data_IF_487874311158
#
_entry.id   IF_487874311158
#
_cell.length_a   1.000
_cell.length_b   1.000
_cell.length_c   1.000
_cell.angle_alpha   90.00
_cell.angle_beta   90.00
_cell.angle_gamma   90.00
#
_symmetry.space_group_name_H-M   'P 1'
#
loop_
_entity.id
_entity.type
_entity.pdbx_description
1 polymer ?
#
# COMPACT_ATOMS: atom_id res chain seq x y z
N UNK A 1 -18.42 64.31 -30.70
CA UNK A 1 -19.31 63.36 -30.56
C UNK A 1 -19.55 61.55 -29.44
N UNK A 2 -20.73 61.66 -29.42
CA UNK A 2 -20.98 60.34 -28.69
C UNK A 2 -19.85 59.28 -27.64
N UNK A 3 -20.01 59.86 -26.30
CA UNK A 3 -19.48 58.65 -25.74
C UNK A 3 -20.44 57.43 -25.21
N UNK A 4 -20.22 56.35 -25.33
CA UNK A 4 -20.39 55.04 -24.82
C UNK A 4 -19.53 54.08 -24.38
N UNK A 5 -19.67 54.34 -22.98
CA UNK A 5 -20.07 53.61 -22.02
C UNK A 5 -20.16 52.40 -22.43
N UNK A 6 -19.17 51.15 -21.83
CA UNK A 6 -19.42 49.81 -21.69
C UNK A 6 -20.52 49.60 -20.85
N UNK A 7 -21.81 48.98 -21.40
CA UNK A 7 -23.01 48.49 -20.62
C UNK A 7 -22.60 46.85 -20.13
N UNK A 8 -23.05 46.81 -19.05
CA UNK A 8 -23.73 45.58 -18.56
C UNK A 8 -23.50 44.18 -18.90
N UNK A 9 -22.85 43.30 -18.18
CA UNK A 9 -22.84 41.88 -17.90
C UNK A 9 -24.28 41.73 -17.86
N UNK A 10 -24.92 40.63 -18.50
CA UNK A 10 -26.07 39.26 -17.70
C UNK A 10 -26.62 38.90 -19.35
N UNK A 11 -25.94 37.89 -19.31
CA UNK A 11 -26.80 36.52 -20.38
C UNK A 11 -26.14 35.15 -19.90
N UNK A 12 -26.73 34.46 -18.68
CA UNK A 12 -27.37 33.46 -18.95
C UNK A 12 -26.78 32.08 -19.09
N UNK A 13 -26.32 31.80 -17.81
CA UNK A 13 -26.33 30.21 -17.88
C UNK A 13 -27.42 29.69 -17.09
N UNK A 14 -28.16 28.80 -18.28
CA UNK A 14 -29.64 28.14 -17.89
C UNK A 14 -29.00 27.29 -18.99
N UNK A 15 -27.98 25.86 -18.18
CA UNK A 15 -28.00 24.53 -18.20
C UNK A 15 -27.47 23.98 -17.25
N UNK A 16 -27.66 23.53 -15.90
CA UNK A 16 -28.70 22.26 -15.67
C UNK A 16 -28.90 22.51 -14.31
N UNK A 17 -30.81 23.22 -14.63
CA UNK A 17 -30.84 22.65 -13.19
C UNK A 17 -32.13 21.23 -13.43
N UNK A 18 -31.28 20.37 -12.52
CA UNK A 18 -31.57 18.97 -12.44
C UNK A 18 -32.55 19.39 -10.87
N UNK A 19 -33.63 19.11 -11.29
CA UNK A 19 -34.48 19.45 -9.44
C UNK A 19 -33.71 18.79 -8.33
N UNK A 20 -33.14 19.80 -7.36
CA UNK A 20 -32.65 19.65 -6.07
C UNK A 20 -33.35 17.73 -5.38
N UNK A 21 -34.87 17.99 -5.57
CA UNK A 21 -35.37 16.80 -5.26
C UNK A 21 -35.06 15.58 -5.51
N UNK A 22 -34.23 15.51 -6.61
CA UNK A 22 -33.62 14.28 -7.31
C UNK A 22 -32.11 14.23 -6.57
N UNK A 23 -31.49 14.90 -5.68
CA UNK A 23 -29.76 15.19 -5.40
C UNK A 23 -30.25 15.18 -3.51
N UNK A 24 -31.44 15.31 -3.44
CA UNK A 24 -32.43 14.84 -1.48
C UNK A 24 -32.43 13.95 -1.28
N UNK A 25 -32.53 12.74 -2.47
CA UNK A 25 -32.50 11.38 -2.20
C UNK A 25 -31.17 10.68 -1.97
N UNK A 26 -30.23 10.89 -2.60
CA UNK A 26 -28.84 10.61 -2.27
C UNK A 26 -27.93 10.47 -1.39
N UNK A 27 -28.41 11.51 -0.43
CA UNK A 27 -27.69 11.85 0.92
C UNK A 27 -28.05 11.65 2.13
N UNK A 28 -29.21 10.69 2.32
CA UNK A 28 -29.77 9.84 3.51
C UNK A 28 -28.61 8.83 3.78
N UNK A 29 -28.16 9.14 4.85
CA UNK A 29 -27.30 8.03 5.52
C UNK A 29 -27.83 6.65 5.55
N UNK A 30 -27.11 5.53 4.66
CA UNK A 30 -27.69 3.96 4.91
C UNK A 30 -27.64 3.70 6.65
N UNK A 31 -28.75 3.55 6.75
CA UNK A 31 -28.93 2.55 7.94
C UNK A 31 -28.57 0.72 7.47
N UNK A 32 -27.43 0.43 7.65
CA UNK A 32 -27.04 -0.97 7.80
C UNK A 32 -27.08 -1.31 8.90
N UNK A 33 -28.22 -2.77 8.18
CA UNK A 33 -28.66 -3.63 9.27
C UNK A 33 -27.92 -4.86 9.14
N UNK A 34 -27.87 -6.01 10.05
CA UNK A 34 -27.19 -7.72 10.11
C UNK A 34 -28.00 -8.02 9.22
N UNK A 35 -29.39 -7.78 8.81
CA UNK A 35 -30.20 -8.73 7.67
C UNK A 35 -29.78 -8.06 6.43
N UNK A 36 -28.98 -6.77 5.68
CA UNK A 36 -28.72 -5.93 4.87
C UNK A 36 -27.33 -6.90 4.43
N UNK A 37 -26.84 -6.73 5.56
CA UNK A 37 -25.14 -7.31 5.29
C UNK A 37 -25.21 -9.06 4.75
N UNK A 38 -26.25 -9.37 5.81
CA UNK A 38 -26.18 -11.10 5.21
C UNK A 38 -26.69 -11.02 3.59
N UNK A 39 -27.78 -10.54 3.08
CA UNK A 39 -28.62 -10.36 1.91
C UNK A 39 -27.11 -9.98 1.36
N UNK A 40 -26.40 -9.05 1.57
CA UNK A 40 -24.85 -8.54 0.65
C UNK A 40 -23.84 -9.57 0.72
N UNK A 41 -23.58 -10.71 1.99
CA UNK A 41 -22.92 -12.02 1.31
C UNK A 41 -23.35 -12.79 0.73
N UNK A 42 -24.35 -12.79 0.58
CA UNK A 42 -25.43 -14.26 -0.39
C UNK A 42 -25.41 -13.56 -1.69
N UNK A 43 -25.40 -12.31 -2.02
CA UNK A 43 -25.35 -11.78 -2.89
C UNK A 43 -23.85 -11.16 -3.87
N UNK A 44 -22.74 -10.87 -3.12
CA UNK A 44 -21.62 -11.27 -3.11
C UNK A 44 -20.99 -12.74 -3.63
N UNK A 45 -21.28 -13.81 -2.67
CA UNK A 45 -20.52 -15.17 -2.99
C UNK A 45 -21.28 -15.40 -4.16
N UNK A 46 -22.29 -14.94 -4.48
CA UNK A 46 -22.99 -15.44 -5.92
C UNK A 46 -22.08 -14.56 -6.88
N UNK A 47 -22.04 -13.38 -6.54
CA UNK A 47 -21.14 -12.56 -7.78
C UNK A 47 -19.91 -13.39 -8.28
N UNK A 48 -19.21 -13.86 -6.99
CA UNK A 48 -17.62 -14.34 -7.17
C UNK A 48 -17.99 -15.76 -7.91
N UNK A 49 -19.06 -16.80 -7.40
CA UNK A 49 -19.26 -17.83 -8.63
C UNK A 49 -19.70 -17.65 -10.16
N UNK A 50 -20.49 -16.69 -10.27
CA UNK A 50 -21.19 -16.58 -11.67
C UNK A 50 -19.05 -15.68 -12.58
N UNK A 51 -18.53 -14.91 -11.91
CA UNK A 51 -17.54 -14.31 -12.18
C UNK A 51 -16.49 -15.52 -12.56
N UNK A 52 -16.41 -16.61 -11.83
CA UNK A 52 -15.62 -17.78 -12.18
C UNK A 52 -16.40 -18.30 -13.49
N UNK A 53 -17.49 -18.70 -13.56
CA UNK A 53 -18.33 -19.23 -14.65
C UNK A 53 -17.65 -18.08 -15.63
N UNK A 54 -18.29 -17.07 -15.84
CA UNK A 54 -18.29 -15.99 -16.81
C UNK A 54 -17.01 -15.41 -17.18
N UNK A 55 -15.68 -16.22 -17.03
CA UNK A 55 -14.31 -15.69 -16.90
C UNK A 55 -13.47 -16.11 -18.25
N UNK A 56 -13.85 -17.25 -18.79
CA UNK A 56 -13.30 -17.94 -20.21
C UNK A 56 -14.17 -16.28 -21.30
N UNK A 57 -15.41 -16.15 -21.16
CA UNK A 57 -16.11 -15.22 -22.15
C UNK A 57 -15.56 -13.92 -22.04
N UNK A 58 -14.97 -13.11 -21.05
CA UNK A 58 -14.72 -11.86 -20.27
C UNK A 58 -13.00 -12.24 -21.26
N UNK A 59 -12.43 -13.30 -21.22
CA UNK A 59 -11.21 -13.92 -21.53
C UNK A 59 -11.11 -13.39 -23.20
N UNK A 60 -12.10 -14.22 -24.05
CA UNK A 60 -12.33 -14.28 -25.49
C UNK A 60 -12.56 -13.23 -25.44
N UNK A 61 -13.61 -12.08 -24.79
CA UNK A 61 -14.34 -10.76 -25.57
C UNK A 61 -13.06 -9.61 -25.52
N UNK A 62 -12.22 -9.71 -24.24
CA UNK A 62 -11.00 -9.22 -24.03
C UNK A 62 -9.96 -9.77 -25.74
N UNK A 63 -9.49 -11.22 -25.52
CA UNK A 63 -8.77 -11.23 -26.72
C UNK A 63 -9.31 -10.87 -28.37
N UNK A 64 -10.61 -10.81 -28.24
CA UNK A 64 -11.22 -10.15 -29.84
C UNK A 64 -10.86 -8.78 -30.04
N UNK A 65 -11.01 -8.16 -29.23
CA UNK A 65 -10.72 -6.47 -28.68
C UNK A 65 -9.77 -6.06 -29.18
N UNK A 66 -8.49 -6.39 -28.51
CA UNK A 66 -7.24 -6.76 -27.97
C UNK A 66 -6.78 -6.81 -30.11
N UNK A 67 -7.29 -7.85 -30.42
CA UNK A 67 -7.00 -8.53 -31.99
C UNK A 67 -7.54 -7.30 -32.92
N UNK A 68 -8.87 -6.98 -32.27
CA UNK A 68 -9.21 -5.71 -33.57
C UNK A 68 -8.73 -4.30 -33.38
N UNK A 69 -8.50 -3.51 -31.98
CA UNK A 69 -7.56 -2.41 -31.87
C UNK A 69 -6.01 -2.66 -32.52
N UNK A 70 -5.52 -4.00 -32.07
CA UNK A 70 -4.29 -3.96 -33.18
C UNK A 70 -4.45 -3.90 -34.67
N UNK A 71 -5.27 -5.19 -35.54
CA UNK A 71 -5.66 -4.81 -36.81
C UNK A 71 -5.84 -3.26 -37.34
N UNK A 72 -6.18 -2.40 -36.45
CA UNK A 72 -6.63 -1.21 -36.25
C UNK A 72 -5.37 -0.08 -36.76
N UNK A 73 -4.83 -0.52 -35.67
CA UNK A 73 -3.67 0.30 -35.65
C UNK A 73 -2.50 0.01 -36.89
N UNK A 74 -2.45 -1.06 -37.34
CA UNK A 74 -2.01 -1.90 -38.36
C UNK A 74 -2.27 -1.21 -39.80
N UNK A 75 -3.69 -1.63 -40.13
CA UNK A 75 -4.38 -0.82 -40.91
C UNK A 75 -4.35 0.61 -41.42
N UNK A 76 -4.51 1.48 -39.96
CA UNK A 76 -4.09 3.03 -40.47
C UNK A 76 -2.51 3.42 -40.41
N UNK A 77 -1.44 2.64 -39.72
CA UNK A 77 0.02 2.66 -40.42
C UNK A 77 -0.33 2.21 -41.93
N UNK A 78 -0.91 1.65 -42.16
CA UNK A 78 -0.10 1.12 -43.64
C UNK A 78 -1.01 2.07 -44.58
N UNK A 79 -2.13 2.72 -44.12
CA UNK A 79 -2.61 4.38 -44.66
C UNK A 79 -2.22 5.12 -44.50
N UNK A 80 -1.44 5.39 -43.57
CA UNK A 80 -0.10 6.70 -43.28
C UNK A 80 0.96 6.66 -44.30
N UNK A 81 1.27 5.33 -44.49
CA UNK A 81 2.67 5.22 -45.27
C UNK A 81 1.95 5.12 -46.63
N UNK A 82 0.93 4.34 -47.38
CA UNK A 82 0.72 4.96 -48.48
C UNK A 82 -0.10 5.56 -49.61
N UNK A 83 -0.16 6.53 -48.39
CA UNK A 83 -0.72 8.13 -48.74
C UNK A 83 -2.21 8.08 -48.99
N UNK A 84 -2.86 7.18 -48.70
CA UNK A 84 -4.04 7.29 -49.12
C UNK A 84 -5.01 7.40 -47.81
N UNK A 85 -5.39 8.40 -47.43
CA UNK A 85 -6.49 8.87 -46.92
C UNK A 85 -8.30 8.14 -47.13
N UNK A 86 -8.08 7.19 -46.90
CA UNK A 86 -9.41 6.36 -46.65
C UNK A 86 -9.92 6.71 -45.42
N UNK A 87 -11.22 7.86 -45.45
CA UNK A 87 -12.02 8.55 -44.44
C UNK A 87 -13.19 7.58 -45.16
N UNK A 88 -13.97 7.55 -44.07
CA UNK A 88 -16.03 7.81 -44.64
C UNK A 88 -16.04 5.92 -44.58
N UNK A 89 -17.19 5.76 -45.17
CA UNK A 89 -17.86 4.59 -45.09
C UNK A 89 -16.56 3.62 -46.16
N UNK A 90 -16.27 3.98 -46.85
CA UNK A 90 -14.46 3.25 -47.51
C UNK A 90 -14.12 2.38 -46.05
N UNK A 91 -13.46 3.41 -45.30
CA UNK A 91 -12.70 2.95 -44.46
C UNK A 91 -13.41 1.92 -43.55
N UNK A 92 -14.33 2.26 -43.01
CA UNK A 92 -15.35 1.30 -42.27
C UNK A 92 -15.28 -0.37 -42.71
N UNK A 93 -15.55 0.21 -44.61
CA UNK A 93 -15.78 -1.15 -44.50
C UNK A 93 -14.72 -1.95 -45.60
N UNK A 94 -13.50 -1.37 -45.54
CA UNK A 94 -11.98 -2.10 -45.26
C UNK A 94 -11.61 -2.84 -44.36
N UNK A 95 -12.00 -1.92 -42.56
CA UNK A 95 -11.70 -2.64 -41.27
C UNK A 95 -12.55 -3.86 -40.94
N UNK A 96 -13.99 -3.38 -41.41
CA UNK A 96 -14.81 -4.87 -41.26
C UNK A 96 -13.85 -6.46 -42.44
N UNK A 97 -13.57 -5.82 -43.44
CA UNK A 97 -13.09 -7.27 -44.66
C UNK A 97 -12.05 -7.24 -43.43
N UNK A 98 -10.89 -6.78 -43.10
CA UNK A 98 -9.82 -6.76 -42.76
C UNK A 98 -9.36 -7.12 -41.28
N UNK A 99 -10.55 -6.82 -40.38
CA UNK A 99 -10.33 -6.87 -38.74
C UNK A 99 -11.37 -7.53 -38.70
N UNK A 100 -12.20 -8.16 -39.59
CA UNK A 100 -13.50 -9.00 -38.90
C UNK A 100 -14.59 -8.34 -38.71
N UNK A 101 -14.64 -7.30 -37.86
CA UNK A 101 -16.02 -6.53 -37.44
C UNK A 101 -15.17 -4.99 -37.64
N UNK A 102 -16.11 -4.44 -37.64
CA UNK A 102 -15.82 -2.72 -37.34
C UNK A 102 -16.95 -1.52 -36.82
N UNK A 103 -17.26 -2.78 -35.48
CA UNK A 103 -17.66 -1.95 -34.70
C UNK A 103 -17.39 -2.20 -32.86
N UNK A 104 -16.43 -1.96 -32.64
CA UNK A 104 -15.97 -1.73 -31.57
C UNK A 104 -16.63 -1.38 -30.56
N UNK A 105 -18.25 -0.69 -30.65
CA UNK A 105 -18.93 -0.47 -29.95
C UNK A 105 -19.82 -1.46 -29.15
N UNK A 106 -19.77 -2.80 -30.90
CA UNK A 106 -20.51 -3.66 -30.77
C UNK A 106 -19.41 -4.50 -29.49
N UNK A 107 -18.19 -4.74 -29.85
CA UNK A 107 -17.30 -5.74 -28.88
C UNK A 107 -17.63 -5.01 -27.77
N UNK A 108 -17.06 -3.57 -27.01
CA UNK A 108 -17.80 -3.41 -25.95
C UNK A 108 -18.51 -3.38 -25.38
N UNK A 109 -20.02 -3.47 -26.13
CA UNK A 109 -21.18 -3.94 -25.38
C UNK A 109 -21.22 -5.37 -25.07
N UNK A 110 -20.73 -6.06 -25.88
CA UNK A 110 -20.38 -7.52 -25.68
C UNK A 110 -20.06 -7.57 -24.61
N UNK A 111 -18.57 -7.69 -24.02
CA UNK A 111 -17.80 -7.40 -23.04
C UNK A 111 -18.73 -6.63 -21.47
N UNK A 112 -19.27 -5.48 -21.72
CA UNK A 112 -19.86 -4.84 -20.64
C UNK A 112 -21.32 -6.05 -20.35
N UNK A 113 -21.76 -6.76 -21.43
CA UNK A 113 -23.01 -7.49 -20.85
C UNK A 113 -22.63 -8.73 -20.28
N UNK A 114 -21.75 -9.70 -20.57
CA UNK A 114 -21.20 -10.22 -20.18
C UNK A 114 -20.13 -10.00 -18.16
N UNK A 115 -19.79 -8.87 -18.23
CA UNK A 115 -19.37 -8.96 -16.99
C UNK A 115 -20.87 -7.82 -15.88
N UNK A 116 -22.20 -7.07 -16.64
CA UNK A 116 -23.40 -7.16 -15.75
C UNK A 116 -23.79 -8.30 -15.29
N UNK A 117 -23.71 -9.54 -16.28
CA UNK A 117 -24.06 -10.68 -15.31
C UNK A 117 -23.93 -11.14 -14.30
N UNK A 118 -22.55 -11.46 -13.97
CA UNK A 118 -22.64 -11.80 -12.43
C UNK A 118 -23.22 -10.48 -11.57
N UNK A 119 -23.22 -9.48 -11.46
CA UNK A 119 -23.86 -8.47 -10.73
C UNK A 119 -25.20 -8.63 -11.10
N UNK A 120 -25.73 -8.72 -11.60
CA UNK A 120 -27.38 -9.31 -11.82
C UNK A 120 -27.79 -10.43 -11.31
N UNK A 121 -27.43 -11.61 -11.35
CA UNK A 121 -26.81 -12.62 -11.07
C UNK A 121 -27.29 -12.60 -9.00
N UNK A 122 -26.02 -11.63 -8.61
CA UNK A 122 -25.86 -10.99 -7.42
C UNK A 122 -26.96 -10.34 -6.85
N UNK A 123 -27.47 -9.30 -7.42
CA UNK A 123 -28.27 -8.58 -7.12
C UNK A 123 -29.93 -9.47 -6.62
N UNK A 124 -29.94 -10.39 -7.61
CA UNK A 124 -31.11 -11.27 -7.60
C UNK A 124 -30.53 -12.22 -6.17
N UNK A 125 -29.48 -13.08 -5.94
CA UNK A 125 -29.83 -13.77 -5.11
C UNK A 125 -29.64 -13.25 -3.99
N UNK A 126 -29.12 -11.59 -3.50
CA UNK A 126 -29.47 -10.95 -2.04
C UNK A 126 -30.73 -10.13 -1.89
N UNK A 127 -31.54 -10.57 -3.18
CA UNK A 127 -32.55 -9.64 -3.27
C UNK A 127 -32.81 -8.55 -3.23
N UNK A 128 -31.71 -7.85 -4.02
CA UNK A 128 -31.62 -6.65 -4.43
C UNK A 128 -32.04 -5.81 -5.42
N UNK A 129 -32.84 -4.82 -5.64
CA UNK A 129 -32.34 -3.93 -7.54
C UNK A 129 -30.71 -3.75 -7.28
N UNK A 130 -30.15 -3.64 -8.83
CA UNK A 130 -29.10 -3.92 -9.13
C UNK A 130 -28.33 -2.69 -8.63
N UNK A 131 -29.27 -1.66 -9.23
CA UNK A 131 -28.96 -0.20 -8.49
C UNK A 131 -28.30 -0.14 -6.93
N UNK A 132 -29.31 -0.70 -6.28
CA UNK A 132 -29.01 -1.10 -4.47
C UNK A 132 -27.90 -2.04 -4.13
N UNK A 133 -27.83 -2.81 -4.94
CA UNK A 133 -26.19 -3.37 -4.68
C UNK A 133 -25.27 -2.89 -5.08
N UNK A 134 -25.03 -2.36 -5.90
CA UNK A 134 -23.98 -1.33 -6.32
C UNK A 134 -23.49 -0.51 -5.61
N UNK A 135 -24.44 0.45 -5.78
CA UNK A 135 -24.48 1.87 -4.35
C UNK A 135 -24.09 1.06 -2.80
N UNK A 136 -24.70 -0.36 -2.67
CA UNK A 136 -24.23 -0.73 -1.05
C UNK A 136 -22.88 -1.06 -1.19
N UNK A 137 -22.17 -1.80 -2.15
CA UNK A 137 -20.95 -2.36 -2.82
C UNK A 137 -20.21 -1.37 -2.56
N UNK A 138 -20.61 -0.16 -3.13
CA UNK A 138 -19.63 0.82 -3.32
C UNK A 138 -19.15 1.72 -1.90
N UNK A 139 -20.43 2.27 -1.12
CA UNK A 139 -20.31 2.74 0.23
C UNK A 139 -19.54 1.56 1.15
N UNK A 140 -20.32 0.36 1.19
CA UNK A 140 -19.28 -0.75 2.21
C UNK A 140 -17.81 -0.74 1.48
N UNK A 141 -17.11 -0.53 0.27
CA UNK A 141 -15.79 -0.37 0.21
C UNK A 141 -15.56 1.19 0.07
N UNK A 142 -16.25 2.05 0.34
CA UNK A 142 -15.36 3.48 0.62
C UNK A 142 -15.15 3.22 2.20
N UNK A 143 -16.04 2.77 3.11
CA UNK A 143 -16.22 2.57 4.41
C UNK A 143 -14.52 1.81 5.07
N UNK A 144 -14.76 0.76 4.26
CA UNK A 144 -13.06 -0.10 4.69
C UNK A 144 -11.86 1.08 3.79
N UNK A 145 -12.36 1.83 3.36
CA UNK A 145 -11.29 2.41 2.82
C UNK A 145 -10.69 3.98 3.72
N UNK A 146 -11.63 3.96 4.45
CA UNK A 146 -12.04 4.86 5.87
C UNK A 146 -12.95 6.03 5.49
N UNK A 147 -13.76 5.89 4.82
CA UNK A 147 -15.05 7.07 4.65
C UNK A 147 -16.17 6.55 5.18
N UNK A 148 -16.53 6.72 6.25
CA UNK A 148 -17.36 6.54 7.29
C UNK A 148 -18.35 7.54 6.64
N UNK A 149 -18.49 8.39 6.08
CA UNK A 149 -19.62 9.16 5.02
C UNK A 149 -20.89 8.49 4.80
N UNK A 150 -22.10 8.97 5.13
CA UNK A 150 -23.33 8.22 4.39
C UNK A 150 -23.80 7.34 5.04
N UNK A 151 -23.50 6.86 6.45
CA UNK A 151 -23.93 5.76 7.10
C UNK A 151 -24.18 6.22 8.16
N UNK A 152 -25.80 5.70 9.07
CA UNK A 152 -26.29 6.01 10.33
C UNK A 152 -24.77 5.54 11.38
N UNK A 153 -25.27 5.95 12.78
CA UNK A 153 -23.93 5.41 13.72
C UNK A 153 -24.50 3.78 13.82
N UNK A 154 -25.59 3.51 13.79
CA UNK A 154 -26.20 2.03 13.95
C UNK A 154 -25.69 1.14 12.66
N UNK A 155 -25.60 1.73 11.55
CA UNK A 155 -24.98 1.62 9.99
C UNK A 155 -23.78 1.10 10.51
N UNK A 156 -22.52 2.15 11.51
CA UNK A 156 -20.99 1.97 11.55
C UNK A 156 -21.15 0.91 12.57
N UNK A 157 -21.65 1.07 13.48
CA UNK A 157 -21.45 -0.48 14.52
C UNK A 157 -22.04 -1.69 13.73
N UNK A 158 -23.07 -2.16 13.16
CA UNK A 158 -23.02 -3.07 12.11
C UNK A 158 -22.27 -3.46 11.01
N UNK A 159 -21.71 -2.60 10.67
CA UNK A 159 -20.23 -2.61 9.55
C UNK A 159 -19.04 -3.22 10.62
N UNK A 160 -18.68 -2.19 11.58
CA UNK A 160 -17.29 -2.52 12.33
C UNK A 160 -17.64 -3.82 13.20
N UNK A 161 -18.75 -4.36 13.34
CA UNK A 161 -19.26 -6.03 14.19
C UNK A 161 -18.60 -6.79 12.77
N UNK A 162 -19.25 -6.54 11.76
CA UNK A 162 -18.52 -7.68 10.60
C UNK A 162 -17.38 -7.21 9.83
N UNK A 163 -16.44 -6.47 9.69
CA UNK A 163 -15.21 -6.01 9.28
C UNK A 163 -14.61 -7.23 8.54
N UNK A 164 -14.19 -7.67 8.94
CA UNK A 164 -13.57 -8.98 8.86
C UNK A 164 -13.94 -9.59 8.12
N UNK A 165 -15.50 -10.23 8.04
CA UNK A 165 -16.03 -10.55 6.76
C UNK A 165 -16.03 -9.56 5.62
N UNK A 166 -16.43 -8.36 5.85
CA UNK A 166 -16.50 -7.45 4.65
C UNK A 166 -14.92 -7.56 3.88
N UNK A 167 -14.03 -7.16 4.93
CA UNK A 167 -12.51 -7.05 4.52
C UNK A 167 -12.32 -8.61 3.76
N UNK A 168 -12.72 -9.51 3.92
CA UNK A 168 -12.82 -10.47 3.30
C UNK A 168 -13.21 -10.87 2.03
N UNK A 169 -14.81 -10.45 2.13
CA UNK A 169 -15.55 -10.59 1.01
C UNK A 169 -15.07 -9.47 -0.28
N UNK A 170 -14.23 -8.48 0.33
CA UNK A 170 -13.51 -7.92 -1.01
C UNK A 170 -12.27 -8.00 -1.35
N UNK A 171 -11.81 -9.63 -0.71
CA UNK A 171 -10.42 -9.48 -0.84
C UNK A 171 -9.27 -9.02 -0.46
N UNK A 172 -10.16 -7.71 0.18
CA UNK A 172 -8.83 -6.80 1.27
C UNK A 172 -8.78 -7.85 2.13
N UNK A 173 -7.67 -8.67 2.00
CA UNK A 173 -6.70 -9.27 3.21
C UNK A 173 -6.06 -8.03 4.00
N UNK A 174 -6.66 -8.30 5.38
CA UNK A 174 -5.69 -6.81 5.90
C UNK A 174 -4.24 -6.71 6.07
N UNK A 175 -4.32 -5.53 4.62
CA UNK A 175 -3.41 -4.69 4.51
C UNK A 175 -3.60 -3.64 4.97
N UNK A 176 -4.07 -3.08 6.21
CA UNK A 176 -3.94 -2.27 7.47
C UNK A 176 -2.68 -1.68 6.93
N UNK A 177 -2.86 -0.45 6.66
CA UNK A 177 -1.78 0.45 5.83
C UNK A 177 -1.47 1.24 7.57
N UNK A 178 -2.07 0.96 8.36
CA UNK A 178 -1.13 0.86 9.55
C UNK A 178 -1.02 -0.85 10.88
N UNK A 179 -0.16 -1.41 10.93
CA UNK A 179 0.38 -2.21 11.62
C UNK A 179 -0.33 -3.43 11.81
N UNK A 180 -0.68 -3.92 10.61
CA UNK A 180 -1.54 -5.25 10.98
C UNK A 180 -0.93 -6.51 9.54
N UNK A 181 0.45 -6.41 9.71
CA UNK A 181 1.35 -7.49 8.88
C UNK A 181 1.61 -8.78 9.65
N UNK A 182 0.54 -9.40 9.51
CA UNK A 182 0.46 -11.28 10.06
C UNK A 182 -0.68 -11.93 10.28
N UNK A 183 -2.10 -11.43 9.51
CA UNK A 183 -2.87 -12.57 10.38
C UNK A 183 -3.56 -13.55 9.64
N UNK A 184 -3.03 -14.17 8.77
CA UNK A 184 -3.75 -14.82 7.70
C UNK A 184 -2.72 -16.62 7.28
N UNK A 185 -1.15 -16.14 7.41
CA UNK A 185 -0.05 -16.64 6.85
C UNK A 185 1.05 -17.58 7.56
N UNK A 186 0.52 -18.49 8.14
CA UNK A 186 1.28 -19.40 8.84
C UNK A 186 1.11 -21.08 8.40
N UNK A 187 1.23 -21.08 7.09
CA UNK A 187 1.51 -22.01 6.08
C UNK A 187 2.78 -22.09 5.21
N UNK A 188 3.60 -23.32 5.47
CA UNK A 188 4.99 -23.31 4.56
C UNK A 188 4.71 -23.04 2.73
N UNK A 189 3.08 -23.56 2.43
CA UNK A 189 2.68 -23.74 1.22
C UNK A 189 2.17 -22.32 0.73
N UNK A 190 2.40 -21.55 1.08
CA UNK A 190 1.75 -19.48 1.21
C UNK A 190 3.24 -18.99 0.64
N UNK A 191 4.44 -19.49 0.79
CA UNK A 191 5.49 -18.85 0.32
C UNK A 191 5.80 -19.00 -1.78
N UNK A 192 5.56 -18.02 -2.31
CA UNK A 192 6.28 -18.24 -3.61
C UNK A 192 6.70 -17.04 -3.27
N UNK A 193 7.55 -16.43 -4.37
CA UNK A 193 8.89 -15.85 -4.55
C UNK A 193 8.01 -14.70 -4.49
N UNK A 194 7.14 -14.13 -5.27
CA UNK A 194 6.61 -12.91 -5.39
C UNK A 194 5.75 -12.47 -4.03
N UNK A 195 5.26 -13.41 -3.29
CA UNK A 195 4.78 -13.13 -2.13
C UNK A 195 5.53 -12.75 -1.30
N UNK A 196 6.46 -13.55 -1.07
CA UNK A 196 7.54 -13.41 0.07
C UNK A 196 8.34 -11.90 -0.13
N UNK A 197 8.55 -11.51 -1.15
CA UNK A 197 9.20 -10.09 -1.33
C UNK A 197 8.24 -8.82 -1.04
N UNK A 198 6.70 -9.07 -1.53
CA UNK A 198 5.56 -8.78 -0.84
C UNK A 198 6.19 -8.21 0.23
N UNK A 199 5.58 -9.33 0.90
CA UNK A 199 5.97 -9.06 2.76
C UNK A 199 7.38 -8.14 2.75
N UNK A 200 8.63 -9.32 2.03
CA UNK A 200 9.70 -8.23 2.55
C UNK A 200 9.52 -6.97 2.59
N UNK A 201 9.69 -6.69 1.51
CA UNK A 201 9.17 -4.62 1.10
C UNK A 201 8.29 -4.73 2.61
N UNK A 202 7.26 -4.65 2.89
CA UNK A 202 6.31 -4.33 3.85
C UNK A 202 7.44 -4.14 5.21
N UNK A 203 8.32 -5.07 5.53
CA UNK A 203 9.09 -5.09 6.52
C UNK A 203 9.92 -4.40 6.74
N UNK A 204 10.85 -4.01 5.35
CA UNK A 204 11.65 -2.82 5.03
C UNK A 204 10.79 -1.68 5.12
N UNK A 205 9.90 -1.80 4.75
CA UNK A 205 9.01 -0.44 4.58
C UNK A 205 9.07 0.41 6.23
N UNK A 206 8.46 -0.82 7.02
CA UNK A 206 8.45 -0.43 8.31
C UNK A 206 9.56 0.01 9.04
N UNK A 207 10.18 -0.69 8.78
CA UNK A 207 11.75 0.02 9.39
C UNK A 207 12.51 1.12 8.83
N UNK A 208 12.49 1.26 7.82
CA UNK A 208 13.55 2.37 6.72
C UNK A 208 12.45 3.65 5.91
N UNK A 209 11.20 3.46 6.19
CA UNK A 209 10.25 4.67 5.53
C UNK A 209 10.02 5.15 7.21
N UNK A 210 10.42 5.25 8.31
CA UNK A 210 10.27 6.06 9.69
C UNK A 210 11.15 7.62 9.00
N UNK A 211 12.07 7.30 7.73
CA UNK A 211 13.24 8.22 8.00
C UNK A 211 14.43 7.96 8.85
N UNK A 212 14.14 7.97 10.14
CA UNK A 212 15.12 7.41 10.82
C UNK A 212 16.45 6.54 10.43
N UNK A 213 16.57 5.73 9.50
CA UNK A 213 18.24 5.50 9.07
C UNK A 213 18.49 6.75 8.35
N UNK A 214 18.26 8.12 7.85
CA UNK A 214 18.67 9.45 7.65
C UNK A 214 19.91 9.86 8.69
N UNK A 215 19.68 9.55 9.81
CA UNK A 215 20.22 9.86 11.23
C UNK A 215 21.11 9.23 11.78
N UNK A 216 20.77 7.56 11.04
CA UNK A 216 21.82 6.62 11.82
C UNK A 216 23.15 7.08 11.68
N UNK A 217 23.86 6.97 12.91
CA UNK A 217 25.11 6.63 13.26
C UNK A 217 25.77 5.70 12.92
N UNK A 218 27.10 5.19 12.64
CA UNK A 218 27.47 4.08 11.95
C UNK A 218 27.24 2.67 13.27
N UNK A 219 27.00 1.43 12.93
CA UNK A 219 27.17 0.05 13.42
C UNK A 219 28.50 -0.42 13.72
N UNK A 220 28.96 -1.19 14.10
CA UNK A 220 30.19 -1.81 14.25
C UNK A 220 29.70 -2.96 14.46
N UNK A 221 30.66 -4.19 13.93
CA UNK A 221 30.59 -5.48 13.51
C UNK A 221 29.83 -5.82 14.95
N UNK A 222 29.03 -6.96 15.18
CA UNK A 222 28.23 -7.48 16.34
C UNK A 222 27.43 -6.05 16.87
N UNK A 223 27.29 -5.17 16.74
CA UNK A 223 26.29 -3.98 17.31
C UNK A 223 25.03 -4.09 16.83
N UNK A 224 24.27 -4.54 17.81
CA UNK A 224 22.79 -4.40 17.44
C UNK A 224 21.70 -3.27 18.04
N UNK A 225 20.41 -3.33 17.59
CA UNK A 225 19.23 -2.35 18.29
C UNK A 225 17.92 -3.01 17.86
N UNK A 226 16.94 -2.97 19.12
CA UNK A 226 15.79 -3.42 19.27
C UNK A 226 15.11 -2.26 19.29
N UNK A 227 13.76 -2.38 18.69
CA UNK A 227 12.61 -0.77 18.21
C UNK A 227 11.40 -1.79 18.42
N UNK A 228 10.55 -1.07 19.61
CA UNK A 228 9.26 -1.67 19.59
C UNK A 228 8.81 -0.50 18.66
N UNK A 229 7.90 -0.80 17.54
CA UNK A 229 6.36 -0.20 17.10
C UNK A 229 5.35 0.21 17.95
N UNK A 230 4.98 1.16 17.86
CA UNK A 230 3.54 1.73 17.87
C UNK A 230 2.63 2.30 17.34
N UNK A 231 1.39 1.51 17.06
CA UNK A 231 -0.02 2.29 16.51
C UNK A 231 -0.98 2.66 16.99
N UNK A 232 -1.25 4.21 16.94
CA UNK A 232 -2.28 4.61 17.51
C UNK A 232 -3.73 3.69 16.69
N UNK A 233 -4.57 3.33 18.00
CA UNK A 233 -5.82 3.22 17.16
C UNK A 233 -6.55 3.81 16.80
N UNK A 234 -7.30 4.30 16.19
CA UNK A 234 -8.12 5.82 15.28
C UNK A 234 -9.15 5.76 16.08
N UNK A 235 -9.63 4.59 17.03
CA UNK A 235 -11.32 5.03 17.40
C UNK A 235 -10.75 5.53 19.08
N UNK A 236 -9.83 5.73 19.63
CA UNK A 236 -9.30 5.96 20.99
C UNK A 236 -7.70 6.45 21.46
N UNK A 237 -7.25 6.58 20.35
CA UNK A 237 -5.91 7.66 20.27
C UNK A 237 -4.80 6.54 21.17
N UNK A 238 -5.11 5.62 21.95
CA UNK A 238 -4.28 4.65 22.44
C UNK A 238 -3.69 4.15 21.24
N UNK A 239 -2.38 4.28 21.82
CA UNK A 239 -1.00 3.35 21.10
C UNK A 239 -0.94 1.76 21.73
N UNK A 240 -1.08 0.83 20.58
CA UNK A 240 -0.39 -1.03 20.83
C UNK A 240 1.12 -1.07 20.42
N UNK A 241 2.12 -1.90 20.91
CA UNK A 241 2.76 -2.10 20.15
C UNK A 241 2.06 -3.34 19.83
N UNK A 242 3.03 -3.29 18.35
CA UNK A 242 2.16 -4.46 17.02
C UNK A 242 3.45 -5.00 16.94
N UNK A 243 4.70 -4.62 16.95
CA UNK A 243 5.52 -5.28 16.25
C UNK A 243 6.72 -4.78 17.16
N UNK A 244 7.72 -5.95 17.30
CA UNK A 244 9.56 -5.77 17.38
C UNK A 244 10.38 -5.80 16.38
N UNK A 245 11.30 -5.08 16.27
CA UNK A 245 11.98 -4.70 15.02
C UNK A 245 13.32 -4.95 15.92
N UNK A 246 14.48 -5.79 15.48
CA UNK A 246 15.41 -5.91 15.62
C UNK A 246 16.84 -5.49 14.61
N UNK A 247 17.81 -4.21 14.35
CA UNK A 247 18.76 -4.74 13.56
C UNK A 247 19.82 -4.92 13.89
N UNK A 248 20.96 -5.49 13.53
CA UNK A 248 22.33 -6.26 13.83
C UNK A 248 23.22 -6.01 12.67
N UNK A 249 24.68 -5.66 12.41
CA UNK A 249 25.30 -5.44 11.85
C UNK A 249 26.40 -6.56 11.91
N UNK A 250 26.14 -7.66 11.15
CA UNK A 250 27.21 -8.56 11.06
C UNK A 250 28.60 -8.65 11.11
N UNK A 251 29.05 -7.86 10.15
CA UNK A 251 29.95 -7.25 9.80
C UNK A 251 30.41 -7.13 8.27
N UNK A 252 31.60 -6.75 7.67
CA UNK A 252 32.44 -6.45 6.48
C UNK A 252 32.87 -7.51 6.12
N UNK A 253 32.67 -7.38 4.66
CA UNK A 253 33.23 -8.33 3.96
C UNK A 253 34.87 -7.80 3.42
N UNK A 254 35.58 -8.15 3.11
CA UNK A 254 36.73 -7.97 2.11
C UNK A 254 36.76 -6.96 1.27
N UNK A 255 35.81 -7.54 0.09
CA UNK A 255 35.43 -6.42 -0.47
C UNK A 255 34.55 -4.95 -0.25
N UNK A 256 34.64 -4.70 0.76
CA UNK A 256 33.22 -3.53 1.30
C UNK A 256 31.66 -4.21 1.36
N UNK A 257 31.35 -5.22 0.84
CA UNK A 257 29.96 -5.99 1.20
C UNK A 257 29.76 -6.00 2.63
N UNK A 258 28.18 -5.56 3.34
CA UNK A 258 28.17 -5.51 4.55
C UNK A 258 26.52 -6.81 4.79
N UNK A 259 26.63 -7.65 5.61
CA UNK A 259 25.65 -8.35 6.09
C UNK A 259 25.11 -7.78 7.59
N UNK A 260 23.83 -7.88 7.17
CA UNK A 260 22.75 -7.06 8.11
C UNK A 260 21.96 -8.13 8.58
N UNK A 261 21.64 -8.67 10.04
CA UNK A 261 20.12 -8.93 10.50
C UNK A 261 19.30 -8.08 10.40
N UNK A 262 18.18 -8.58 10.37
CA UNK A 262 16.62 -8.35 10.58
C UNK A 262 16.01 -8.59 11.04
N UNK A 263 15.14 -8.69 11.99
CA UNK A 263 14.29 -9.99 13.19
C UNK A 263 13.32 -8.92 12.95
N UNK A 264 11.96 -9.62 12.55
CA UNK A 264 10.66 -8.83 13.15
C UNK A 264 10.07 -10.26 13.97
N UNK A 265 9.20 -9.43 15.13
CA UNK A 265 8.44 -10.55 16.06
C UNK A 265 7.39 -9.66 15.77
N UNK A 266 5.88 -10.11 14.99
CA UNK A 266 4.60 -9.18 15.30
C UNK A 266 4.05 -10.24 15.93
N UNK A 267 2.97 -9.23 17.20
CA UNK A 267 2.30 -9.90 18.12
C UNK A 267 1.26 -10.02 17.71
N UNK A 268 0.35 -11.06 17.99
CA UNK A 268 -1.37 -11.49 17.50
C UNK A 268 -2.10 -12.48 18.33
N UNK A 269 -3.19 -12.07 18.43
CA UNK A 269 -3.66 -12.70 19.60
C UNK A 269 -3.52 -14.21 19.63
N UNK A 270 -3.08 -15.34 18.44
CA UNK A 270 -2.93 -16.26 18.12
C UNK A 270 -1.45 -16.86 18.15
N UNK A 271 -0.82 -15.88 18.87
CA UNK A 271 0.30 -15.53 19.35
C UNK A 271 1.84 -14.88 18.91
N UNK A 272 2.79 -15.12 18.82
CA UNK A 272 3.92 -13.73 18.21
C UNK A 272 4.73 -14.81 16.78
N UNK A 273 5.01 -13.78 15.77
CA UNK A 273 5.45 -14.49 14.43
C UNK A 273 6.68 -13.72 14.51
N UNK A 274 7.31 -14.61 13.85
CA UNK A 274 8.83 -13.70 14.09
C UNK A 274 9.99 -14.77 12.70
N UNK A 275 9.96 -13.39 12.27
CA UNK A 275 10.84 -13.32 11.02
C UNK A 275 11.78 -12.93 11.07
N UNK A 276 13.36 -13.72 10.24
CA UNK A 276 14.27 -13.72 10.21
C UNK A 276 15.37 -13.34 9.07
N UNK A 277 15.65 -12.18 8.71
CA UNK A 277 16.51 -11.80 7.75
C UNK A 277 17.95 -11.86 7.87
N UNK A 278 18.75 -12.01 6.80
CA UNK A 278 20.01 -11.72 6.73
C UNK A 278 20.38 -11.66 5.20
N UNK A 279 20.99 -10.70 5.18
CA UNK A 279 21.23 -9.43 3.61
C UNK A 279 22.58 -9.12 3.81
N UNK A 280 22.75 -9.65 2.30
CA UNK A 280 24.34 -9.13 1.59
C UNK A 280 23.98 -7.84 1.03
N UNK A 281 24.39 -6.63 1.14
CA UNK A 281 24.59 -5.37 0.74
C UNK A 281 25.91 -5.39 -0.19
N UNK A 282 26.05 -4.85 -1.42
CA UNK A 282 27.38 -4.34 -2.21
C UNK A 282 27.12 -2.89 -2.38
N UNK A 283 28.42 -2.09 -2.43
CA UNK A 283 28.65 -1.44 -2.29
C UNK A 283 28.33 -0.54 -3.98
N UNK A 284 27.72 -0.09 -4.43
CA UNK A 284 27.45 0.35 -6.36
C UNK A 284 28.07 1.54 -6.75
N UNK A 285 28.97 1.47 -7.55
CA UNK A 285 29.87 2.64 -8.09
C UNK A 285 30.69 2.88 -7.55
N UNK A 286 30.87 4.46 -7.25
CA UNK A 286 31.89 5.17 -6.54
C UNK A 286 31.39 5.28 -5.20
N UNK A 287 29.79 5.32 -5.07
CA UNK A 287 28.89 5.63 -4.05
C UNK A 287 28.92 4.86 -2.99
N UNK A 288 29.52 5.15 -2.07
CA UNK A 288 29.27 3.67 -0.69
C UNK A 288 28.09 4.31 -0.02
N UNK A 289 27.28 5.53 -0.21
CA UNK A 289 26.30 5.28 0.32
C UNK A 289 24.81 4.75 -0.81
N UNK A 290 25.28 3.93 -1.69
CA UNK A 290 24.08 3.39 -2.59
C UNK A 290 24.94 2.00 -2.12
N UNK A 291 23.96 1.09 -1.72
CA UNK A 291 24.29 0.00 -1.53
C UNK A 291 23.22 -1.29 -2.41
N UNK A 292 23.70 -2.22 -3.11
CA UNK A 292 22.88 -3.16 -4.11
C UNK A 292 22.54 -4.76 -2.70
N UNK A 293 21.26 -4.82 -2.72
CA UNK A 293 20.82 -6.25 -2.09
C UNK A 293 21.47 -7.51 -3.56
N UNK A 294 22.38 -8.22 -2.85
CA UNK A 294 22.91 -9.22 -3.66
C UNK A 294 22.64 -10.44 -3.05
N UNK A 295 22.49 -10.64 -1.77
CA UNK A 295 22.05 -12.13 -1.00
C UNK A 295 20.90 -12.09 -0.15
N UNK A 296 20.05 -13.15 0.08
CA UNK A 296 19.46 -12.55 1.21
C UNK A 296 18.78 -14.01 2.04
N UNK A 297 18.90 -14.35 3.15
CA UNK A 297 18.55 -15.29 3.96
C UNK A 297 17.72 -15.05 4.65
N UNK A 298 16.67 -16.38 4.73
CA UNK A 298 15.46 -16.15 5.58
C UNK A 298 14.72 -17.25 6.32
N UNK A 299 14.16 -16.64 7.44
CA UNK A 299 13.40 -17.65 7.89
C UNK A 299 11.92 -17.36 8.57
N UNK A 300 11.17 -17.89 7.59
CA UNK A 300 9.97 -17.24 7.42
C UNK A 300 8.75 -17.60 8.79
N UNK A 301 7.90 -16.94 8.89
CA UNK A 301 6.69 -17.89 10.04
C UNK A 301 6.56 -19.31 9.02
N UNK A 302 6.25 -20.38 10.25
CA UNK A 302 6.38 -21.77 10.11
C UNK A 302 7.22 -22.51 9.66
N UNK A 303 8.35 -21.74 8.26
CA UNK A 303 9.55 -22.41 8.28
C UNK A 303 10.44 -23.08 9.27
N UNK A 304 11.05 -24.25 9.07
CA UNK A 304 11.42 -25.29 10.01
C UNK A 304 13.13 -24.57 9.80
N UNK A 305 13.64 -24.27 9.07
CA UNK A 305 14.67 -24.13 8.47
C UNK A 305 15.16 -23.08 7.73
N UNK A 306 16.46 -21.93 7.61
CA UNK A 306 16.37 -20.80 7.02
C UNK A 306 16.33 -21.12 5.43
N UNK A 307 16.69 -20.56 4.63
CA UNK A 307 16.36 -21.00 3.23
C UNK A 307 17.19 -20.01 2.22
N UNK A 308 17.91 -19.94 1.16
CA UNK A 308 18.20 -18.67 0.35
C UNK A 308 16.65 -18.23 -0.61
N UNK A 309 16.54 -16.60 -0.38
CA UNK A 309 15.84 -15.90 -1.31
C UNK A 309 16.76 -15.94 -2.63
N UNK A 310 15.81 -16.20 -3.72
CA UNK A 310 15.64 -15.53 -4.95
C UNK A 310 15.58 -13.79 -4.82
N UNK A 311 16.82 -13.27 -5.01
CA UNK A 311 16.92 -11.44 -5.21
C UNK A 311 16.85 -10.93 -6.60
N UNK A 312 15.64 -10.65 -6.75
CA UNK A 312 15.60 -10.16 -8.49
C UNK A 312 16.09 -8.59 -8.75
N UNK A 313 16.12 -8.88 -9.80
CA UNK A 313 17.49 -7.53 -9.94
C UNK A 313 16.68 -6.17 -9.55
N UNK A 314 15.57 -6.06 -10.01
CA UNK A 314 14.92 -4.83 -9.61
C UNK A 314 14.46 -4.50 -8.09
N UNK A 315 14.82 -5.51 -7.21
CA UNK A 315 14.56 -5.13 -5.76
C UNK A 315 16.34 -4.87 -5.39
N UNK A 316 17.35 -4.84 -5.99
CA UNK A 316 18.77 -4.42 -5.47
C UNK A 316 18.59 -3.06 -5.49
N UNK A 317 18.02 -2.10 -5.30
CA UNK A 317 17.82 -1.06 -5.11
C UNK A 317 17.98 -0.35 -3.95
N UNK A 318 17.30 -1.65 -2.90
CA UNK A 318 17.41 -1.16 -1.14
C UNK A 318 18.68 -1.50 -0.43
N UNK A 319 18.72 -0.01 0.48
CA UNK A 319 19.69 0.41 1.19
C UNK A 319 19.08 0.46 2.48
N UNK A 320 20.14 0.11 3.52
CA UNK A 320 19.89 0.05 4.96
C UNK A 320 19.91 1.36 5.44
N UNK A 321 20.42 2.18 4.84
CA UNK A 321 20.66 3.41 4.89
C UNK A 321 19.53 4.62 4.92
N UNK A 322 18.07 4.10 4.21
CA UNK A 322 16.87 4.32 3.80
C UNK A 322 16.51 3.84 2.41
N UNK A 323 15.42 4.97 2.40
CA UNK A 323 14.53 4.54 0.91
C UNK A 323 15.49 6.05 0.16
N UNK A 324 16.24 7.04 0.92
CA UNK A 324 16.60 8.48 0.24
C UNK A 324 18.10 8.21 0.95
N UNK A 325 18.81 8.07 -0.51
CA UNK A 325 20.76 7.71 -0.58
C UNK A 325 21.16 8.86 0.13
N UNK A 326 20.37 9.78 0.64
CA UNK A 326 21.37 11.28 1.22
C UNK A 326 20.68 11.19 2.73
N UNK A 327 21.83 12.11 3.58
CA UNK A 327 21.43 11.80 4.88
C UNK A 327 21.30 13.85 4.51
N UNK A 328 20.20 14.11 5.74
CA UNK A 328 20.06 15.87 6.07
C UNK A 328 21.32 16.36 6.00
N UNK A 329 21.35 17.86 5.26
CA UNK A 329 22.63 18.43 5.78
C UNK A 329 22.42 18.94 7.08
N UNK A 330 23.34 19.50 7.74
CA UNK A 330 23.58 19.97 8.83
C UNK A 330 22.85 21.43 9.10
N UNK A 331 22.51 22.29 8.34
CA UNK A 331 21.74 23.53 8.48
C UNK A 331 20.27 22.77 8.28
N UNK A 332 19.98 21.99 7.48
CA UNK A 332 18.66 21.06 7.80
C UNK A 332 18.42 21.14 9.40
N UNK A 333 19.02 20.10 9.70
CA UNK A 333 19.31 19.54 11.04
C UNK A 333 19.07 20.73 12.56
N UNK A 334 19.93 21.36 11.82
CA UNK A 334 19.78 22.72 13.14
C UNK A 334 18.78 23.96 13.15
N UNK A 335 17.79 23.80 11.65
CA UNK A 335 16.47 24.31 11.06
C UNK A 335 15.56 24.06 11.79
N UNK A 336 16.00 22.69 12.08
CA UNK A 336 14.74 21.62 12.34
C UNK A 336 14.25 21.09 14.00
N UNK A 337 15.53 21.49 14.54
CA UNK A 337 16.09 21.09 15.78
C UNK A 337 15.24 21.98 16.69
N UNK A 338 14.22 21.40 17.75
CA UNK A 338 13.43 22.08 18.24
C UNK A 338 13.89 22.49 20.00
N UNK A 339 14.75 21.58 20.24
CA UNK A 339 15.12 21.57 21.65
C UNK A 339 16.23 20.32 21.95
N UNK A 340 17.03 20.28 23.25
CA UNK A 340 17.12 18.90 23.76
C UNK A 340 16.46 18.33 24.70
N UNK A 341 15.74 17.37 24.97
CA UNK A 341 15.24 16.60 26.30
C UNK A 341 15.62 15.22 26.37
N UNK A 342 14.95 15.02 27.60
CA UNK A 342 15.44 13.86 28.42
C UNK A 342 14.32 12.42 28.03
N UNK A 343 14.75 11.94 27.15
CA UNK A 343 13.58 10.99 26.80
C UNK A 343 14.10 9.59 27.48
N UNK A 344 13.23 8.51 28.03
CA UNK A 344 13.19 7.65 28.83
C UNK A 344 12.62 6.42 27.81
N UNK A 345 13.20 4.97 27.81
CA UNK A 345 12.42 4.06 26.60
C UNK A 345 12.96 2.67 27.52
N UNK A 346 12.30 1.55 27.24
CA UNK A 346 13.18 0.32 27.78
C UNK A 346 14.67 -0.12 27.92
N UNK A 347 15.37 0.73 26.43
CA UNK A 347 16.44 0.56 26.73
C UNK A 347 17.82 1.59 27.78
N UNK A 348 16.71 2.15 28.37
CA UNK A 348 17.56 3.42 29.67
C UNK A 348 16.71 5.00 29.24
N UNK A 349 17.49 5.86 29.69
CA UNK A 349 17.39 7.52 29.79
C UNK A 349 18.03 8.02 28.56
N UNK A 350 18.29 8.76 28.00
CA UNK A 350 18.74 9.50 27.51
C UNK A 350 18.47 11.03 27.06
N UNK A 351 19.79 11.86 26.72
CA UNK A 351 19.78 13.19 26.35
C UNK A 351 19.36 13.67 25.26
N UNK A 352 17.99 13.32 24.37
CA UNK A 352 17.94 13.57 22.63
C UNK A 352 17.81 15.17 22.37
N UNK A 353 18.51 15.22 20.92
CA UNK A 353 18.23 16.37 20.82
C UNK A 353 16.83 15.94 19.53
N UNK A 354 15.70 16.56 19.45
CA UNK A 354 14.61 16.81 19.47
C UNK A 354 14.36 17.57 18.00
N UNK A 355 14.25 17.19 16.83
CA UNK A 355 13.98 17.42 15.68
C UNK A 355 12.93 17.35 15.05
N UNK A 356 12.26 18.32 14.38
CA UNK A 356 10.66 18.68 13.57
C UNK A 356 11.11 18.64 12.32
N UNK A 357 10.00 18.05 11.71
CA UNK A 357 9.92 18.49 10.08
C UNK A 357 8.25 18.45 9.88
N UNK A 358 7.54 18.76 8.86
CA UNK A 358 6.54 19.19 8.48
C UNK A 358 6.53 17.78 7.33
N UNK A 359 5.09 17.42 7.63
CA UNK A 359 4.86 16.44 6.38
C UNK A 359 3.29 17.01 6.09
N UNK A 360 2.69 16.88 5.14
CA UNK A 360 1.45 16.67 4.54
C UNK A 360 0.39 16.40 5.55
N UNK A 361 -0.17 17.34 6.34
CA UNK A 361 -1.05 16.70 7.85
C UNK A 361 -0.70 16.34 8.98
N UNK A 362 0.75 17.04 9.58
CA UNK A 362 1.44 16.76 10.41
C UNK A 362 2.86 17.05 10.70
N UNK A 363 3.38 16.39 11.26
CA UNK A 363 4.90 16.44 12.01
C UNK A 363 5.33 15.33 11.83
N UNK A 364 6.93 15.15 11.57
CA UNK A 364 7.48 14.47 11.62
C UNK A 364 8.61 14.66 12.92
N UNK A 365 8.85 13.65 13.81
CA UNK A 365 9.86 14.05 14.63
C UNK A 365 10.57 13.24 14.84
N UNK A 366 12.39 13.55 15.27
CA UNK A 366 13.19 12.36 15.62
C UNK A 366 13.96 12.66 16.77
N UNK A 367 14.28 12.33 18.23
CA UNK A 367 14.95 11.86 19.17
C UNK A 367 16.55 11.60 19.18
N UNK A 368 17.20 12.42 18.84
CA UNK A 368 18.92 11.71 18.39
C UNK A 368 19.73 11.99 19.57
N UNK A 369 20.20 10.62 20.03
CA UNK A 369 21.50 10.34 20.87
C UNK A 369 22.94 9.95 19.97
N UNK A 370 23.59 10.88 19.92
CA UNK A 370 25.15 10.29 18.74
C UNK A 370 25.80 9.12 20.52
N UNK A 371 25.29 9.27 21.33
CA UNK A 371 26.13 8.37 22.28
C UNK A 371 25.49 6.96 22.03
N UNK A 372 24.51 6.76 21.74
CA UNK A 372 23.41 5.26 21.35
C UNK A 372 23.60 4.69 19.97
N UNK A 373 23.93 3.52 20.30
CA UNK A 373 23.98 2.32 18.70
C UNK A 373 22.94 3.10 17.71
N UNK A 374 23.12 3.60 16.41
CA UNK A 374 22.34 4.03 15.70
C UNK A 374 21.79 5.97 15.74
N UNK A 375 22.21 5.78 16.55
CA UNK A 375 22.06 7.46 16.76
C UNK A 375 20.60 8.25 17.13
N UNK A 376 19.82 7.04 17.40
CA UNK A 376 18.81 7.76 17.96
C UNK A 376 18.10 6.89 18.65
N UNK A 377 16.57 7.48 19.19
CA UNK A 377 16.33 6.89 20.53
C UNK A 377 14.74 6.72 20.55
N UNK A 378 13.83 7.85 19.65
CA UNK A 378 12.64 7.78 19.02
C UNK A 378 12.22 8.46 17.90
N UNK A 379 11.51 8.06 17.67
CA UNK A 379 10.63 8.21 16.16
C UNK A 379 9.33 9.00 16.43
N UNK A 380 8.15 10.08 16.25
CA UNK A 380 7.03 9.70 15.84
C UNK A 380 6.62 10.58 14.64
N UNK A 381 5.44 9.91 13.99
CA UNK A 381 4.66 10.60 13.00
C UNK A 381 3.33 10.94 13.51
N UNK A 382 3.12 11.86 14.06
CA UNK A 382 2.16 12.93 14.54
C UNK A 382 0.72 13.43 13.65
N UNK A 383 -0.20 13.61 13.67
CA UNK A 383 -1.26 14.04 12.78
C UNK A 383 -1.67 15.59 13.32
N UNK A 384 -2.37 16.25 12.25
CA UNK A 384 -1.89 18.04 13.11
C UNK A 384 -2.75 18.29 14.02
N UNK A 385 -3.45 17.00 14.81
CA UNK A 385 -3.95 17.48 16.34
C UNK A 385 -2.79 17.19 17.25
N UNK A 386 -1.36 16.59 16.77
CA UNK A 386 -0.19 16.22 17.53
C UNK A 386 -0.28 14.93 18.35
N UNK A 387 -1.58 14.14 17.87
CA UNK A 387 -1.73 12.97 18.10
C UNK A 387 -0.50 11.63 17.57
N UNK A 388 -0.12 10.87 18.14
CA UNK A 388 1.15 9.70 17.36
C UNK A 388 0.22 8.89 17.11
N UNK A 389 0.48 8.66 15.21
CA UNK A 389 -0.35 7.53 14.66
C UNK A 389 0.72 6.33 14.41
N UNK A 390 1.78 6.73 14.36
CA UNK A 390 3.25 5.59 14.73
C UNK A 390 3.95 6.48 15.31
N UNK A 391 4.78 5.44 16.43
CA UNK A 391 6.31 5.80 17.00
C UNK A 391 6.76 4.25 17.09
N UNK A 392 8.28 4.79 17.09
CA UNK A 392 9.39 4.07 17.28
C UNK A 392 10.17 4.18 17.98
N UNK A 393 10.11 3.38 19.32
CA UNK A 393 11.27 3.80 20.49
C UNK A 393 12.39 2.39 20.95
N UNK A 394 13.43 2.77 21.19
CA UNK A 394 14.49 2.09 21.29
C UNK A 394 14.43 0.98 22.63
N UNK A 395 14.24 0.08 22.23
CA UNK A 395 13.62 -0.91 22.95
C UNK A 395 14.95 -1.95 23.99
N UNK A 396 16.09 -2.18 23.20
CA UNK A 396 17.22 -2.50 23.38
C UNK A 396 18.37 -2.47 22.97
N UNK A 397 19.70 -2.37 23.00
CA UNK A 397 20.64 -2.01 22.42
C UNK A 397 21.84 -2.92 22.86
N UNK A 398 22.83 -3.26 21.85
CA UNK A 398 24.18 -3.89 22.30
C UNK A 398 25.11 -4.43 21.52
N UNK A 399 25.91 -5.32 21.63
CA UNK A 399 27.08 -5.69 21.24
C UNK A 399 26.59 -6.98 21.16
N UNK A 400 27.80 -8.17 20.62
CA UNK A 400 28.20 -9.38 19.86
C UNK A 400 27.21 -10.01 18.97
N UNK A 401 26.31 -9.54 18.54
CA UNK A 401 25.27 -9.78 17.39
C UNK A 401 25.95 -11.03 16.55
N UNK A 402 25.37 -12.02 16.22
CA UNK A 402 25.99 -13.06 15.32
C UNK A 402 24.66 -13.50 14.10
N UNK A 403 25.12 -14.28 12.96
CA UNK A 403 23.98 -14.85 12.29
C UNK A 403 23.46 -15.64 13.02
N UNK A 404 22.02 -15.53 13.01
CA UNK A 404 21.14 -16.92 13.22
C UNK A 404 20.76 -17.82 11.83
N UNK A 405 21.22 -17.38 11.15
CA UNK A 405 20.67 -18.14 9.97
C UNK A 405 22.22 -19.19 8.95
N UNK A 406 23.26 -18.66 9.85
CA UNK A 406 24.39 -19.42 9.08
C UNK A 406 25.30 -18.75 8.59
N UNK A 407 25.13 -17.77 8.20
CA UNK A 407 26.17 -17.15 7.26
C UNK A 407 27.60 -16.82 8.27
N UNK A 408 28.56 -17.09 7.47
CA UNK A 408 29.95 -16.81 8.09
C UNK A 408 30.43 -15.53 7.50
N UNK A 409 30.34 -14.63 8.46
CA UNK A 409 31.31 -13.16 7.84
C UNK A 409 32.78 -13.38 7.71
N UNK A 410 33.64 -13.81 6.95
CA UNK A 410 34.61 -13.80 7.01
C UNK A 410 35.98 -12.62 7.95
#
# INVERSE_FOLDING_TARGET
MRSIRSFLAAAAVAAFLVPAAARAQSDRALDITEAILDRFFTAHAKEKSERETVQPQVDDAEARLRKYEQCRRDFEAAGSASGSRLGGLAARVAIRAKCGTDDEEALRKQRQKVLDGPETAAAQAGGFALAEYRRLRDRIRGWLEGDASGFTTAGLAVLKARESQLRGAFGLTAVASGGGAGRGMRGPAVWNTDFAWLWISQLFAVQYLSGATMFESDYKPGDWTRWTVNVSDEDDGATRAVQDVEKAFLGRTADGGEWWRMKTVTRGDGGADTVTLEALFKPEGSDQYVQRLVRMRAKLPGSSEPQEMMVPEQWTTWNMRGAFTGRPTRESIDGATVGTERITTAAGSFSARHIRYGMGGGTLEWWLDETTTGGWVKFAALDEAKKPRYTMELAGKGNGARSELGITVP
#
